data_IF_553820275032
#
_entry.id   IF_553820275032
#
_cell.length_a   1.000
_cell.length_b   1.000
_cell.length_c   1.000
_cell.angle_alpha   90.00
_cell.angle_beta   90.00
_cell.angle_gamma   90.00
#
_symmetry.space_group_name_H-M   'P 1'
#
loop_
_entity.id
_entity.type
_entity.pdbx_description
1 polymer ?
#
# COMPACT_ATOMS: atom_id res chain seq x y z
N UNK A 1 -11.70 -63.21 8.34
CA UNK A 1 -10.21 -63.29 8.53
C UNK A 1 -10.19 -61.35 8.17
N UNK A 2 -9.35 -60.98 8.85
CA UNK A 2 -8.85 -59.77 8.23
C UNK A 2 -10.37 -58.39 9.06
N UNK A 3 -10.29 -58.10 10.33
CA UNK A 3 -9.47 -56.53 10.83
C UNK A 3 -9.11 -55.64 10.32
N UNK A 4 -9.84 -54.70 11.51
CA UNK A 4 -10.26 -53.25 11.64
C UNK A 4 -9.15 -52.51 11.76
N UNK A 5 -7.93 -51.65 10.87
CA UNK A 5 -7.11 -50.70 10.71
C UNK A 5 -7.82 -49.72 11.07
N UNK A 6 -7.87 -49.15 11.77
CA UNK A 6 -7.66 -47.37 12.56
C UNK A 6 -6.22 -46.75 12.13
N UNK A 7 -6.09 -45.65 10.81
CA UNK A 7 -5.24 -44.23 11.20
C UNK A 7 -5.80 -43.56 11.42
N UNK A 8 -5.36 -42.66 12.01
CA UNK A 8 -5.63 -41.22 12.63
C UNK A 8 -4.58 -40.66 11.66
N UNK A 9 -5.47 -39.05 11.38
CA UNK A 9 -4.73 -38.26 10.60
C UNK A 9 -5.02 -36.96 11.56
N UNK A 10 -4.34 -36.47 12.66
CA UNK A 10 -4.32 -35.37 13.00
C UNK A 10 -5.24 -33.92 12.38
N UNK A 11 -5.93 -33.61 12.27
CA UNK A 11 -6.30 -32.28 11.84
C UNK A 11 -5.67 -31.72 12.76
N UNK A 12 -5.05 -30.45 12.69
CA UNK A 12 -4.03 -29.49 13.04
C UNK A 12 -5.09 -28.51 12.52
N UNK A 13 -5.49 -27.31 13.64
CA UNK A 13 -6.47 -26.43 13.79
C UNK A 13 -5.10 -25.38 13.49
N UNK A 14 -4.37 -24.93 13.07
CA UNK A 14 -3.80 -23.37 12.99
C UNK A 14 -4.72 -22.53 13.08
N UNK A 15 -5.35 -22.18 14.66
CA UNK A 15 -5.77 -21.22 15.34
C UNK A 15 -4.54 -19.71 15.34
N UNK A 16 -4.60 -19.09 14.23
CA UNK A 16 -3.80 -17.92 14.48
C UNK A 16 -4.53 -17.05 15.65
N UNK A 17 -4.49 -17.36 16.72
CA UNK A 17 -4.88 -16.40 17.97
C UNK A 17 -4.34 -14.94 18.20
N UNK A 18 -4.99 -14.31 17.77
CA UNK A 18 -4.70 -12.77 17.99
C UNK A 18 -4.90 -12.58 19.36
N UNK A 19 -3.92 -12.21 20.01
CA UNK A 19 -3.27 -11.74 21.28
C UNK A 19 -4.48 -10.78 21.81
N UNK A 20 -5.16 -11.00 22.27
CA UNK A 20 -6.04 -9.69 23.06
C UNK A 20 -5.01 -9.50 23.86
N UNK A 21 -5.14 -7.66 23.51
CA UNK A 21 -4.94 -6.74 24.80
C UNK A 21 -5.59 -7.24 25.66
N UNK A 22 -4.23 -7.50 27.12
CA UNK A 22 -4.20 -7.40 28.46
C UNK A 22 -3.61 -6.60 29.15
N UNK A 23 -4.34 -5.51 29.85
CA UNK A 23 -4.26 -4.27 30.55
C UNK A 23 -3.26 -4.53 31.51
N UNK A 24 -1.61 -4.66 31.92
CA UNK A 24 -0.77 -4.91 32.57
C UNK A 24 -1.02 -4.16 33.97
N UNK A 25 -1.02 -5.67 34.95
CA UNK A 25 -1.14 -4.46 36.80
C UNK A 25 -0.12 -2.94 36.75
N UNK A 26 -0.51 -2.07 37.48
CA UNK A 26 0.24 -1.08 37.73
C UNK A 26 1.49 -1.45 38.68
N UNK A 27 2.41 -0.95 38.49
CA UNK A 27 3.68 -1.19 39.47
C UNK A 27 4.10 0.01 40.12
N UNK A 28 3.78 0.16 41.20
CA UNK A 28 3.87 1.22 41.85
C UNK A 28 5.59 0.52 42.63
N UNK A 29 6.66 1.63 42.37
CA UNK A 29 7.59 1.21 42.79
C UNK A 29 9.20 1.84 42.05
N UNK A 30 9.43 3.06 43.06
CA UNK A 30 10.77 4.21 42.59
C UNK A 30 11.89 3.47 42.06
N UNK A 31 12.34 3.14 41.20
CA UNK A 31 13.72 2.81 41.01
C UNK A 31 13.82 4.11 39.95
N UNK A 32 14.81 5.05 39.99
CA UNK A 32 15.14 5.83 39.45
C UNK A 32 15.36 5.45 37.33
N UNK A 33 14.10 5.17 37.01
CA UNK A 33 14.40 4.46 35.66
C UNK A 33 14.91 5.19 34.81
N UNK A 34 16.18 4.57 34.02
CA UNK A 34 16.52 4.78 32.87
C UNK A 34 15.39 5.48 32.13
N UNK A 35 15.96 6.97 31.73
CA UNK A 35 14.56 7.87 30.76
C UNK A 35 14.93 6.60 29.24
N UNK A 36 13.77 6.06 29.28
CA UNK A 36 13.29 5.31 27.85
C UNK A 36 12.77 6.13 26.61
N UNK A 37 13.78 6.24 25.89
CA UNK A 37 13.67 6.74 24.47
C UNK A 37 13.12 6.45 23.59
N UNK A 38 11.74 6.84 23.08
CA UNK A 38 10.78 6.13 21.55
C UNK A 38 11.45 6.73 20.38
N UNK A 39 11.66 6.40 19.76
CA UNK A 39 11.56 7.12 18.18
C UNK A 39 10.56 6.48 17.15
N UNK A 40 10.24 7.43 16.73
CA UNK A 40 8.58 7.03 15.54
C UNK A 40 9.39 7.52 14.03
N UNK A 41 8.96 6.66 13.11
CA UNK A 41 9.92 6.70 11.75
C UNK A 41 8.85 6.33 10.66
N UNK A 42 8.58 7.01 9.83
CA UNK A 42 7.46 6.65 8.81
C UNK A 42 8.45 6.03 7.38
N UNK A 43 7.76 4.79 6.90
CA UNK A 43 8.96 4.52 5.48
C UNK A 43 7.77 4.32 4.31
N UNK A 44 8.14 4.08 3.11
CA UNK A 44 7.22 4.03 2.20
C UNK A 44 6.10 5.41 1.38
N UNK A 45 5.31 4.85 0.72
CA UNK A 45 4.28 5.92 0.02
C UNK A 45 3.45 6.36 1.33
N UNK A 46 2.76 7.73 0.63
CA UNK A 46 2.24 8.75 1.89
C UNK A 46 0.78 7.62 1.66
N UNK A 47 0.21 7.77 3.03
CA UNK A 47 -1.32 7.38 3.33
C UNK A 47 -2.07 8.44 4.44
N UNK A 48 -3.24 8.44 4.00
CA UNK A 48 -4.23 9.38 5.04
C UNK A 48 -4.54 8.02 6.20
N UNK A 49 -3.99 9.49 7.63
CA UNK A 49 -4.04 8.86 8.74
C UNK A 49 -2.17 9.08 9.39
N UNK A 50 -1.56 9.26 8.55
CA UNK A 50 0.22 8.54 9.70
C UNK A 50 0.02 9.62 10.51
N UNK A 51 -0.18 11.15 10.60
CA UNK A 51 -0.33 11.60 11.30
C UNK A 51 -0.97 11.59 12.50
N UNK A 52 -2.40 10.86 12.53
CA UNK A 52 -2.77 10.15 13.45
C UNK A 52 -2.06 9.11 14.31
N UNK A 53 -1.54 7.99 13.48
CA UNK A 53 -0.35 7.37 14.24
C UNK A 53 0.73 8.16 15.07
N UNK A 54 1.15 9.32 14.58
CA UNK A 54 2.22 9.78 15.12
C UNK A 54 1.58 10.67 16.58
N UNK A 55 0.60 10.84 16.17
CA UNK A 55 0.13 12.17 17.16
C UNK A 55 -0.33 11.06 18.33
N UNK A 56 -1.31 10.18 18.30
CA UNK A 56 -2.01 9.08 19.56
C UNK A 56 -0.25 8.72 19.57
N UNK A 57 0.44 8.09 19.38
CA UNK A 57 2.32 7.52 19.75
C UNK A 57 2.83 8.57 20.69
N UNK A 58 2.79 9.61 20.08
CA UNK A 58 3.73 10.62 20.76
C UNK A 58 2.87 11.01 22.10
N UNK A 59 1.50 11.23 22.40
CA UNK A 59 0.54 11.47 23.11
C UNK A 59 0.50 10.45 24.35
N UNK A 60 0.60 9.14 23.81
CA UNK A 60 0.75 7.97 24.69
C UNK A 60 2.03 7.80 25.29
N UNK A 61 2.98 8.38 24.81
CA UNK A 61 4.24 7.63 24.94
C UNK A 61 4.49 8.91 26.21
N UNK A 62 4.27 10.61 26.36
CA UNK A 62 4.49 11.40 26.60
C UNK A 62 3.71 11.51 27.68
N UNK A 63 2.28 10.74 28.25
CA UNK A 63 1.68 10.51 29.31
C UNK A 63 2.42 9.68 30.56
N UNK A 64 3.60 8.88 29.87
CA UNK A 64 4.32 7.59 30.16
C UNK A 64 5.68 8.02 30.83
N UNK A 65 5.42 9.58 30.85
CA UNK A 65 7.08 9.72 30.62
C UNK A 65 7.91 9.38 30.00
N UNK A 66 7.95 9.06 28.67
CA UNK A 66 8.79 8.59 27.77
C UNK A 66 8.90 9.18 26.43
N UNK A 67 10.58 10.03 26.24
CA UNK A 67 10.87 10.78 25.45
C UNK A 67 10.42 10.59 24.30
N UNK A 68 10.42 11.05 22.95
CA UNK A 68 9.83 11.24 21.92
C UNK A 68 10.65 11.63 20.69
N UNK A 69 11.21 11.08 19.66
CA UNK A 69 12.31 11.21 18.78
C UNK A 69 11.46 11.18 17.49
N UNK A 70 11.04 12.21 16.48
CA UNK A 70 10.72 11.88 15.25
C UNK A 70 12.18 11.74 14.82
N UNK A 71 12.24 10.34 13.86
CA UNK A 71 13.47 10.55 12.82
C UNK A 71 12.54 10.58 11.64
N UNK A 72 13.40 11.72 10.77
CA UNK A 72 12.94 12.50 9.94
C UNK A 72 13.40 11.71 8.40
N UNK A 73 12.54 11.56 7.59
CA UNK A 73 12.42 10.55 6.44
C UNK A 73 12.68 9.23 6.34
N UNK A 74 12.09 9.02 7.30
CA UNK A 74 11.92 7.15 7.35
C UNK A 74 13.52 6.62 7.71
N UNK A 75 14.19 5.85 7.22
CA UNK A 75 15.45 5.33 7.01
C UNK A 75 16.42 6.36 6.56
N UNK A 76 16.19 7.26 5.59
CA UNK A 76 17.12 8.00 4.74
C UNK A 76 19.03 8.67 5.70
N UNK A 77 18.22 9.01 6.62
CA UNK A 77 19.59 9.86 7.53
C UNK A 77 20.53 8.85 8.04
N UNK A 78 19.36 7.70 8.69
CA UNK A 78 20.22 7.05 9.81
C UNK A 78 20.93 6.07 9.13
N UNK A 79 20.32 5.53 8.19
CA UNK A 79 20.97 4.35 7.43
C UNK A 79 22.72 4.57 7.02
N UNK A 80 22.68 6.34 6.86
CA UNK A 80 24.09 6.67 6.48
C UNK A 80 24.70 7.07 7.85
N UNK A 81 24.58 6.80 8.99
CA UNK A 81 25.02 7.44 9.91
C UNK A 81 24.87 8.50 10.92
N UNK A 82 23.69 9.34 10.11
CA UNK A 82 23.67 10.85 10.18
C UNK A 82 22.65 10.69 11.53
N UNK A 83 22.81 11.29 12.91
CA UNK A 83 21.45 11.35 13.49
C UNK A 83 20.94 13.01 14.10
N UNK A 84 21.55 13.63 12.91
CA UNK A 84 20.85 15.34 13.19
C UNK A 84 19.83 15.38 12.70
N UNK A 85 19.22 14.80 11.85
CA UNK A 85 17.49 14.33 11.20
C UNK A 85 16.66 13.97 12.39
N UNK A 86 17.25 14.08 13.28
CA UNK A 86 15.74 14.06 14.72
C UNK A 86 15.26 15.20 15.04
N UNK A 87 13.83 14.77 16.05
CA UNK A 87 13.13 16.27 15.97
C UNK A 87 12.22 15.47 17.78
N UNK A 88 12.87 16.40 18.71
CA UNK A 88 11.51 15.94 20.13
C UNK A 88 10.67 15.85 19.74
N UNK A 89 9.48 15.43 19.98
CA UNK A 89 8.01 15.28 19.65
C UNK A 89 7.30 15.61 21.11
N UNK A 90 6.77 16.44 21.42
CA UNK A 90 5.64 16.93 22.59
C UNK A 90 5.00 16.99 22.09
N UNK A 91 3.42 16.57 23.07
CA UNK A 91 2.02 17.00 23.35
C UNK A 91 1.56 18.08 22.51
N UNK A 92 2.38 19.03 22.48
CA UNK A 92 1.87 20.84 22.19
C UNK A 92 2.59 20.70 20.66
N UNK A 93 3.48 19.85 20.31
CA UNK A 93 4.05 19.51 18.65
C UNK A 93 3.02 18.74 17.80
N UNK A 94 2.32 18.07 18.25
CA UNK A 94 1.61 17.18 17.83
C UNK A 94 0.13 17.33 17.73
N UNK A 95 0.07 18.66 18.43
CA UNK A 95 -1.51 18.91 18.47
C UNK A 95 -2.14 19.32 17.32
N UNK A 96 -3.00 18.75 16.70
CA UNK A 96 -4.35 18.57 15.64
C UNK A 96 -3.35 18.53 14.61
N UNK A 97 -2.18 17.81 14.66
CA UNK A 97 -1.54 17.45 13.27
C UNK A 97 -2.41 16.06 12.28
N UNK A 98 -3.52 15.44 13.56
CA UNK A 98 -4.27 14.46 12.66
C UNK A 98 -5.25 14.58 11.89
N UNK A 99 -5.66 16.53 12.00
CA UNK A 99 -6.38 17.07 11.04
C UNK A 99 -5.65 17.07 9.22
N UNK A 100 -4.64 16.97 9.50
CA UNK A 100 -3.61 17.00 8.28
C UNK A 100 -3.12 15.88 7.66
N UNK A 101 -3.16 15.87 5.62
CA UNK A 101 -2.50 15.01 5.78
C UNK A 101 -1.07 14.75 5.32
N UNK A 102 -0.56 13.67 4.71
CA UNK A 102 1.05 13.86 4.33
C UNK A 102 1.60 13.08 6.10
N UNK A 103 3.08 13.13 6.40
CA UNK A 103 3.46 13.23 7.55
C UNK A 103 4.54 13.97 8.10
N UNK A 104 4.58 14.55 9.26
CA UNK A 104 5.00 15.74 10.00
C UNK A 104 6.24 15.44 10.28
N UNK A 105 6.75 14.23 10.30
CA UNK A 105 8.26 13.94 10.53
C UNK A 105 9.05 13.40 8.71
N UNK A 106 8.16 14.02 7.80
CA UNK A 106 8.36 13.54 6.61
C UNK A 106 8.42 11.79 6.01
N UNK A 107 8.74 11.41 4.72
CA UNK A 107 8.71 9.87 4.96
C UNK A 107 9.66 9.49 3.43
N UNK A 108 10.30 8.31 3.53
CA UNK A 108 10.99 7.93 2.44
C UNK A 108 11.13 6.57 1.76
N UNK A 109 11.50 6.21 0.50
CA UNK A 109 11.64 4.73 0.61
C UNK A 109 12.89 4.07 0.77
N UNK A 110 13.88 4.70 1.56
CA UNK A 110 14.94 4.78 2.22
C UNK A 110 14.36 3.34 2.64
N UNK A 111 15.48 1.72 2.26
CA UNK A 111 15.37 0.77 2.67
C UNK A 111 16.70 0.53 3.46
N UNK A 112 17.42 0.26 4.71
CA UNK A 112 18.30 -0.27 5.07
C UNK A 112 18.96 -1.54 4.95
N UNK A 113 18.12 -2.24 4.97
CA UNK A 113 18.12 -3.93 4.55
C UNK A 113 19.29 -4.14 2.97
N UNK A 114 19.00 -3.46 2.29
CA UNK A 114 19.92 -3.42 0.79
C UNK A 114 21.38 -3.60 0.94
N UNK A 115 21.59 -3.31 2.19
CA UNK A 115 23.01 -2.92 2.26
C UNK A 115 23.20 -3.07 3.85
N UNK A 116 23.72 -4.28 3.87
CA UNK A 116 25.04 -5.02 5.57
C UNK A 116 25.09 -3.77 6.37
N UNK A 117 26.02 -2.93 5.50
CA UNK A 117 26.07 -1.58 6.45
C UNK A 117 25.05 -0.26 6.45
N UNK A 118 24.56 -0.08 6.03
CA UNK A 118 23.46 0.34 5.86
C UNK A 118 22.63 0.15 7.01
N UNK A 119 22.15 -1.19 7.41
CA UNK A 119 21.59 -1.80 8.23
C UNK A 119 22.39 -1.42 9.88
N UNK A 120 23.52 -1.78 9.69
CA UNK A 120 24.48 -1.67 11.10
C UNK A 120 24.70 -0.31 11.27
N UNK A 121 24.98 0.72 10.42
CA UNK A 121 24.40 2.25 10.64
C UNK A 121 23.43 2.52 11.43
N UNK A 122 22.21 2.00 10.72
CA UNK A 122 20.74 2.56 11.49
C UNK A 122 20.31 1.65 12.48
N UNK A 123 21.05 0.85 13.36
CA UNK A 123 20.92 0.24 14.46
C UNK A 123 22.12 1.37 15.38
N UNK A 124 22.95 1.69 14.83
CA UNK A 124 24.23 2.01 15.76
C UNK A 124 23.43 3.77 15.88
N UNK A 125 22.67 4.04 14.78
CA UNK A 125 22.34 5.19 15.04
C UNK A 125 21.54 5.87 16.10
N UNK A 126 20.44 4.79 16.39
CA UNK A 126 19.07 4.31 17.22
C UNK A 126 19.94 4.05 18.43
N UNK A 127 20.81 3.86 18.23
CA UNK A 127 21.42 3.33 20.40
C UNK A 127 22.27 4.52 20.59
N UNK A 128 22.84 5.40 19.55
CA UNK A 128 23.62 6.67 19.41
C UNK A 128 22.70 7.75 20.42
N UNK A 129 21.67 7.91 20.15
CA UNK A 129 20.57 8.78 20.53
C UNK A 129 19.75 7.80 21.65
N UNK A 130 19.90 6.86 22.08
CA UNK A 130 19.73 6.18 23.19
C UNK A 130 18.20 5.85 22.73
N UNK A 131 18.04 5.51 21.56
CA UNK A 131 16.63 4.83 21.50
C UNK A 131 16.27 3.53 22.12
N UNK A 132 15.43 3.08 22.91
CA UNK A 132 15.69 1.74 23.39
C UNK A 132 13.90 0.91 22.72
N UNK A 133 13.47 1.96 22.42
CA UNK A 133 11.99 1.79 21.65
C UNK A 133 11.68 2.50 20.31
N UNK A 134 11.59 1.80 19.30
CA UNK A 134 10.94 2.09 17.92
C UNK A 134 9.59 1.66 17.22
N UNK A 135 9.28 2.93 16.63
CA UNK A 135 7.91 2.57 16.17
C UNK A 135 8.22 2.65 14.88
N UNK A 136 7.71 2.02 13.95
CA UNK A 136 7.93 2.19 12.49
C UNK A 136 6.56 2.47 12.03
N UNK A 137 5.96 3.26 11.05
CA UNK A 137 5.04 3.21 10.30
C UNK A 137 5.24 2.76 8.31
N UNK A 138 4.31 2.08 8.08
CA UNK A 138 5.12 1.43 6.70
C UNK A 138 4.20 0.72 6.22
N UNK A 139 4.54 0.11 4.78
CA UNK A 139 4.03 -0.99 4.27
C UNK A 139 4.89 -2.13 4.79
N UNK A 140 4.94 -3.02 3.45
CA UNK A 140 5.71 -4.66 3.75
C UNK A 140 7.54 -4.36 3.74
N UNK A 141 7.99 -3.67 2.68
CA UNK A 141 8.85 -3.03 3.38
C UNK A 141 9.68 -2.52 4.41
N UNK A 142 9.09 -1.50 5.15
CA UNK A 142 9.17 -0.52 6.33
C UNK A 142 8.98 -2.25 7.50
N UNK A 143 8.31 -3.07 7.43
CA UNK A 143 7.54 -3.93 8.31
C UNK A 143 8.92 -5.26 8.03
N UNK A 144 9.54 -5.33 7.20
CA UNK A 144 10.79 -5.67 6.92
C UNK A 144 12.08 -5.51 7.50
N UNK A 145 11.87 -4.10 7.08
CA UNK A 145 13.44 -3.48 7.59
C UNK A 145 13.09 -3.46 9.28
N UNK A 146 11.97 -2.83 9.99
CA UNK A 146 11.87 -3.43 11.67
C UNK A 146 12.05 -4.56 11.67
N UNK A 147 11.69 -5.85 11.30
CA UNK A 147 12.22 -6.92 11.68
C UNK A 147 13.71 -6.75 11.99
N UNK A 148 14.25 -7.10 10.47
CA UNK A 148 15.59 -7.19 10.81
C UNK A 148 16.82 -6.11 11.40
N UNK A 149 16.25 -5.06 12.26
CA UNK A 149 16.81 -3.87 12.76
C UNK A 149 16.33 -4.98 14.23
N UNK A 150 15.39 -5.03 14.91
CA UNK A 150 15.17 -5.81 16.03
C UNK A 150 16.31 -6.87 16.28
N UNK A 151 16.22 -7.70 15.14
CA UNK A 151 16.91 -9.20 15.55
C UNK A 151 18.49 -8.65 15.11
N UNK A 152 19.06 -7.93 14.65
CA UNK A 152 20.75 -6.74 14.42
C UNK A 152 20.81 -6.66 16.09
N UNK A 153 20.06 -5.63 16.50
CA UNK A 153 19.70 -4.69 17.76
C UNK A 153 20.10 -6.17 18.97
N UNK A 154 19.28 -7.35 18.55
CA UNK A 154 19.67 -8.26 19.57
C UNK A 154 19.39 -7.73 21.24
N UNK A 155 17.98 -7.16 21.06
CA UNK A 155 17.29 -7.01 22.76
C UNK A 155 17.22 -5.62 22.89
N UNK A 156 18.36 -4.90 22.46
CA UNK A 156 18.46 -3.49 23.11
C UNK A 156 17.44 -2.67 22.59
N UNK A 157 17.15 -2.80 21.83
CA UNK A 157 15.74 -2.48 20.34
C UNK A 157 14.41 -2.95 20.54
N UNK A 158 13.67 -2.47 21.53
CA UNK A 158 12.32 -3.02 21.00
C UNK A 158 11.49 -2.34 19.57
N UNK A 159 10.90 -3.13 18.82
CA UNK A 159 10.13 -2.65 17.68
C UNK A 159 8.70 -2.85 17.47
N UNK A 160 7.86 -1.84 17.20
CA UNK A 160 6.54 -2.11 17.02
C UNK A 160 6.20 -1.93 15.54
N UNK A 161 5.65 -2.47 14.52
CA UNK A 161 5.16 -1.92 13.34
C UNK A 161 3.56 -1.63 13.31
N UNK A 162 3.74 -0.16 12.56
CA UNK A 162 1.99 0.11 12.37
C UNK A 162 1.90 0.01 10.97
N UNK A 163 0.52 -0.75 10.44
CA UNK A 163 1.05 -1.54 8.80
C UNK A 163 -0.03 -0.02 8.14
N UNK A 164 0.81 0.13 7.74
CA UNK A 164 0.30 1.44 6.26
C UNK A 164 0.34 1.00 5.16
N UNK A 165 -0.14 0.87 4.29
CA UNK A 165 -1.11 1.07 2.75
C UNK A 165 -2.56 1.60 2.36
N UNK A 166 -2.35 1.94 1.00
CA UNK A 166 -3.63 2.17 0.86
C UNK A 166 -4.12 1.26 -0.41
N UNK A 167 -3.21 0.21 -0.59
CA UNK A 167 -3.78 -1.31 -1.30
C UNK A 167 -4.21 -1.91 -0.68
N UNK A 168 -4.08 -2.07 1.14
CA UNK A 168 -4.97 -2.93 1.57
C UNK A 168 -4.39 -4.27 1.51
N UNK A 169 -2.90 -4.51 1.35
CA UNK A 169 -2.25 -5.52 0.66
C UNK A 169 -1.21 -6.48 1.53
N UNK A 170 -1.56 -6.19 3.17
CA UNK A 170 -0.38 -6.50 3.99
C UNK A 170 -1.49 -7.66 4.68
N UNK A 171 -0.67 -8.64 5.15
CA UNK A 171 -1.08 -9.88 5.96
C UNK A 171 -1.86 -9.63 6.97
N UNK A 172 -3.04 -8.88 6.84
CA UNK A 172 -3.91 -9.01 8.68
C UNK A 172 -5.05 -9.71 9.00
N UNK A 173 -5.37 -9.87 9.62
CA UNK A 173 -7.01 -10.62 9.43
C UNK A 173 -8.07 -10.29 9.02
N UNK A 174 -8.70 -10.57 7.94
CA UNK A 174 -9.72 -10.35 7.26
C UNK A 174 -10.82 -9.24 7.27
N UNK A 175 -10.67 -8.71 8.35
CA UNK A 175 -11.54 -7.99 9.01
C UNK A 175 -11.11 -6.63 9.86
N UNK A 176 -9.73 -6.38 9.36
CA UNK A 176 -8.99 -5.22 9.62
C UNK A 176 -8.18 -4.73 8.36
N UNK A 177 -8.86 -3.27 8.10
CA UNK A 177 -7.97 -2.92 6.97
C UNK A 177 -6.81 -2.09 7.24
N UNK A 178 -5.97 -1.93 6.36
CA UNK A 178 -5.01 -1.36 6.96
C UNK A 178 -5.35 0.31 6.70
N UNK A 179 -4.77 1.13 7.77
CA UNK A 179 -5.00 2.31 7.83
C UNK A 179 -4.74 3.36 6.12
N UNK A 180 -5.69 4.00 6.18
CA UNK A 180 -5.61 4.90 4.80
C UNK A 180 -6.15 4.49 3.31
N UNK A 181 -6.47 3.08 3.43
CA UNK A 181 -7.20 2.26 2.49
C UNK A 181 -9.02 2.69 2.60
N UNK A 182 -9.07 3.00 3.47
CA UNK A 182 -10.96 3.46 3.10
C UNK A 182 -10.76 4.95 3.33
N UNK A 183 -10.22 5.68 3.62
CA UNK A 183 -10.19 7.23 2.79
C UNK A 183 -9.75 7.04 1.57
N UNK A 184 -8.71 6.26 1.09
CA UNK A 184 -8.32 6.55 -0.13
C UNK A 184 -10.05 5.97 -1.27
N UNK A 185 -10.18 4.93 -0.96
CA UNK A 185 -12.07 4.17 -1.77
C UNK A 185 -12.40 5.38 -1.21
N UNK A 186 -12.67 5.83 -0.30
CA UNK A 186 -13.56 7.17 0.05
C UNK A 186 -13.48 7.99 -1.06
N UNK A 187 -12.40 8.80 -1.38
CA UNK A 187 -12.03 9.84 -2.40
C UNK A 187 -12.62 9.03 -3.90
N UNK A 188 -12.22 8.36 -4.19
CA UNK A 188 -12.12 7.10 -5.53
C UNK A 188 -13.61 6.91 -6.09
N UNK A 189 -14.33 6.89 -4.72
CA UNK A 189 -15.87 6.65 -4.75
C UNK A 189 -15.98 7.72 -5.60
N UNK A 190 -15.88 9.09 -5.21
CA UNK A 190 -16.68 10.45 -5.13
C UNK A 190 -16.06 10.70 -6.71
N UNK A 191 -14.97 10.51 -7.17
CA UNK A 191 -14.21 11.11 -8.57
C UNK A 191 -14.80 9.88 -9.62
N UNK A 192 -15.07 8.51 -9.18
CA UNK A 192 -15.49 7.60 -10.18
C UNK A 192 -17.03 8.15 -10.19
N UNK A 193 -17.88 8.31 -9.33
CA UNK A 193 -19.35 8.69 -9.40
C UNK A 193 -18.96 9.94 -10.44
N UNK A 194 -18.79 10.59 -10.27
CA UNK A 194 -18.22 12.14 -11.00
C UNK A 194 -18.43 11.92 -12.20
N UNK A 195 -17.10 10.82 -12.82
CA UNK A 195 -16.77 10.54 -13.73
C UNK A 195 -18.63 9.95 -14.50
N UNK A 196 -19.00 8.81 -14.13
CA UNK A 196 -20.20 8.25 -14.25
C UNK A 196 -21.61 9.03 -14.67
N UNK A 197 -21.81 10.41 -14.02
CA UNK A 197 -22.48 11.19 -14.53
C UNK A 197 -21.84 12.03 -15.80
N UNK A 198 -20.83 12.29 -15.73
CA UNK A 198 -20.10 12.73 -16.86
C UNK A 198 -19.99 12.45 -18.17
N UNK A 199 -19.92 10.54 -18.25
CA UNK A 199 -19.88 9.84 -18.99
C UNK A 199 -21.42 9.24 -19.68
N UNK A 200 -22.27 9.86 -18.90
CA UNK A 200 -23.59 9.69 -19.19
C UNK A 200 -23.93 10.99 -20.30
N UNK A 201 -23.36 12.15 -19.64
CA UNK A 201 -24.03 12.68 -20.75
C UNK A 201 -23.02 13.37 -21.75
N UNK A 202 -21.94 13.06 -22.13
CA UNK A 202 -20.93 13.30 -23.26
C UNK A 202 -20.90 11.79 -23.73
N UNK A 203 -22.02 10.72 -23.66
CA UNK A 203 -21.54 9.41 -24.27
C UNK A 203 -20.40 9.05 -24.69
N UNK A 204 -19.43 9.15 -23.88
CA UNK A 204 -18.20 8.21 -23.63
C UNK A 204 -18.02 7.47 -22.66
N UNK A 205 -16.77 6.73 -22.52
CA UNK A 205 -16.20 5.71 -21.66
C UNK A 205 -14.77 6.21 -21.05
N UNK A 206 -15.10 6.41 -19.52
CA UNK A 206 -13.80 6.73 -18.89
C UNK A 206 -13.25 5.40 -18.07
N UNK A 207 -11.46 5.16 -18.57
CA UNK A 207 -10.28 4.15 -17.87
C UNK A 207 -10.05 5.20 -17.05
N UNK A 208 -10.52 4.88 -15.99
CA UNK A 208 -10.13 5.14 -14.47
C UNK A 208 -9.15 4.58 -13.95
N UNK A 209 -7.70 4.35 -14.24
CA UNK A 209 -6.82 3.58 -13.24
C UNK A 209 -6.65 4.02 -11.84
N UNK A 210 -6.79 3.18 -11.09
CA UNK A 210 -6.49 3.20 -9.20
C UNK A 210 -5.10 2.91 -9.18
N UNK A 211 -4.36 3.31 -8.25
CA UNK A 211 -3.18 2.69 -7.61
C UNK A 211 -3.75 1.45 -6.45
N UNK A 212 -2.94 0.54 -6.22
CA UNK A 212 -3.07 -1.11 -6.00
C UNK A 212 -1.55 -1.65 -6.96
N UNK A 213 -0.51 -1.42 -6.26
CA UNK A 213 0.64 -1.96 -7.19
C UNK A 213 0.64 -3.41 -7.32
N UNK A 214 0.56 -4.08 -6.05
CA UNK A 214 0.70 -5.64 -6.59
C UNK A 214 -0.87 -6.15 -6.15
N UNK A 215 -1.65 -5.35 -5.82
CA UNK A 215 -3.09 -6.14 -5.34
C UNK A 215 -4.36 -4.99 -6.30
N UNK A 216 -5.46 -5.80 -6.46
CA UNK A 216 -7.03 -5.06 -6.89
C UNK A 216 -7.82 -4.61 -5.92
N UNK A 217 -7.59 -4.83 -4.43
CA UNK A 217 -8.10 -4.49 -3.83
C UNK A 217 -8.99 -3.15 -3.45
N UNK A 218 -7.77 -1.69 -3.58
CA UNK A 218 -8.68 -0.81 -3.66
C UNK A 218 -9.28 -0.31 -5.65
N UNK A 219 -8.97 -1.02 -6.16
CA UNK A 219 -9.81 -0.87 -7.21
C UNK A 219 -11.50 -1.62 -7.54
N UNK A 220 -11.41 -2.97 -6.99
CA UNK A 220 -12.57 -3.18 -6.28
C UNK A 220 -13.13 -3.05 -5.40
N UNK A 221 -12.64 -2.63 -4.63
CA UNK A 221 -13.37 -1.16 -3.30
C UNK A 221 -13.82 -0.68 -3.90
N UNK A 222 -13.48 0.33 -4.56
CA UNK A 222 -13.88 1.82 -5.60
C UNK A 222 -15.09 1.66 -6.50
N UNK A 223 -14.64 0.55 -7.09
CA UNK A 223 -15.69 0.16 -8.33
C UNK A 223 -16.90 -0.60 -7.77
N UNK A 224 -17.09 -1.35 -6.77
CA UNK A 224 -17.87 -2.64 -6.07
C UNK A 224 -18.68 -0.98 -5.66
N UNK A 225 -18.58 -0.26 -4.56
CA UNK A 225 -18.92 1.01 -4.04
C UNK A 225 -19.90 2.43 -4.95
N UNK A 226 -19.16 2.16 -6.09
CA UNK A 226 -19.36 3.08 -7.04
C UNK A 226 -20.32 2.73 -7.79
N UNK A 227 -20.75 1.64 -8.07
CA UNK A 227 -21.36 0.58 -9.45
C UNK A 227 -20.77 1.04 -10.88
N UNK A 228 -19.40 1.22 -11.00
CA UNK A 228 -18.88 0.78 -12.13
C UNK A 228 -19.47 -0.03 -12.64
N UNK A 229 -18.91 0.38 -14.24
CA UNK A 229 -19.75 -0.49 -15.15
C UNK A 229 -18.85 -2.00 -15.58
N UNK A 230 -17.45 -1.86 -15.34
CA UNK A 230 -16.67 -2.42 -14.94
C UNK A 230 -15.22 -2.21 -13.54
N UNK A 231 -14.97 -3.45 -13.56
CA UNK A 231 -13.89 -3.11 -12.78
C UNK A 231 -12.49 -4.40 -12.88
N UNK A 232 -11.57 -4.34 -13.36
CA UNK A 232 -10.72 -4.75 -13.45
C UNK A 232 -9.58 -5.47 -12.76
N UNK A 233 -8.96 -6.45 -12.39
CA UNK A 233 -8.06 -6.66 -11.14
C UNK A 233 -6.82 -7.64 -11.52
N UNK A 234 -5.78 -7.38 -11.17
CA UNK A 234 -4.67 -8.66 -11.65
C UNK A 234 -4.76 -10.00 -11.17
N UNK A 235 -5.70 -10.06 -9.95
CA UNK A 235 -6.03 -11.09 -9.53
C UNK A 235 -7.25 -12.28 -10.17
N UNK A 236 -8.01 -11.48 -11.33
CA UNK A 236 -8.86 -12.39 -12.09
C UNK A 236 -8.11 -13.19 -13.28
N UNK A 237 -6.95 -12.46 -13.21
CA UNK A 237 -6.27 -13.37 -14.44
C UNK A 237 -5.05 -14.30 -14.00
N UNK A 238 -5.39 -15.44 -13.71
CA UNK A 238 -4.82 -16.46 -13.68
C UNK A 238 -3.75 -17.30 -14.15
N UNK A 239 -3.28 -16.35 -14.85
CA UNK A 239 -2.05 -17.06 -15.85
C UNK A 239 -0.90 -16.15 -15.25
N UNK A 240 0.54 -17.09 -15.67
CA UNK A 240 2.04 -16.62 -15.08
C UNK A 240 2.10 -14.81 -15.85
N UNK A 241 1.34 -14.72 -16.78
CA UNK A 241 1.32 -13.26 -17.23
C UNK A 241 0.25 -13.38 -18.26
N UNK A 242 0.04 -11.67 -18.07
CA UNK A 242 -1.22 -11.54 -18.45
C UNK A 242 -1.36 -11.11 -19.92
N UNK A 243 -1.99 -11.40 -20.77
CA UNK A 243 -2.23 -11.43 -22.14
C UNK A 243 -2.79 -10.09 -22.35
N UNK A 244 -2.02 -8.84 -22.61
CA UNK A 244 -2.71 -7.37 -23.24
C UNK A 244 -4.15 -7.71 -23.52
N UNK A 245 -4.20 -8.65 -24.91
CA UNK A 245 -5.26 -8.77 -25.73
C UNK A 245 -6.09 -9.02 -24.94
N UNK A 246 -6.51 -9.99 -23.52
CA UNK A 246 -7.49 -10.54 -22.56
C UNK A 246 -8.04 -9.14 -21.81
N UNK A 247 -7.24 -8.50 -21.31
CA UNK A 247 -7.85 -7.17 -21.15
C UNK A 247 -8.49 -6.18 -21.94
N UNK A 248 -8.02 -6.28 -23.31
CA UNK A 248 -8.40 -5.09 -24.35
C UNK A 248 -9.91 -5.66 -24.79
N UNK A 249 -10.18 -7.08 -25.04
CA UNK A 249 -10.97 -8.11 -25.24
C UNK A 249 -12.21 -8.12 -24.18
N UNK A 250 -11.95 -7.66 -22.69
CA UNK A 250 -12.73 -7.82 -21.91
C UNK A 250 -13.15 -6.10 -22.04
N UNK A 251 -12.42 -5.33 -22.23
CA UNK A 251 -12.53 -3.88 -22.13
C UNK A 251 -14.12 -4.10 -23.26
N UNK A 252 -14.02 -4.37 -24.28
CA UNK A 252 -14.36 -4.58 -25.57
C UNK A 252 -15.77 -4.97 -25.43
N UNK A 253 -15.61 -6.07 -24.53
CA UNK A 253 -16.62 -6.75 -24.21
C UNK A 253 -17.90 -6.09 -23.30
N UNK A 254 -17.36 -5.65 -22.85
CA UNK A 254 -18.18 -4.63 -21.98
C UNK A 254 -18.95 -3.44 -22.57
N UNK A 255 -17.82 -3.13 -23.47
CA UNK A 255 -18.34 -1.99 -24.37
C UNK A 255 -19.85 -2.44 -25.67
N UNK A 256 -19.30 -3.48 -26.10
CA UNK A 256 -20.25 -3.69 -26.82
C UNK A 256 -21.71 -4.39 -26.21
N UNK A 257 -21.61 -4.60 -25.36
CA UNK A 257 -22.34 -5.12 -23.94
C UNK A 257 -23.70 -4.02 -23.96
N UNK A 258 -22.80 -2.93 -23.30
CA UNK A 258 -23.91 -1.71 -23.39
C UNK A 258 -24.39 -1.02 -24.54
N UNK A 259 -23.86 -1.31 -25.35
CA UNK A 259 -24.01 -0.74 -26.87
C UNK A 259 -25.14 -1.38 -27.06
N UNK A 260 -25.71 -3.16 -26.79
CA UNK A 260 -26.44 -3.95 -26.99
C UNK A 260 -27.79 -3.45 -26.24
N UNK A 261 -27.39 -2.82 -25.06
CA UNK A 261 -28.72 -2.34 -24.08
C UNK A 261 -29.03 -0.54 -24.83
N UNK A 262 -28.56 0.22 -25.48
CA UNK A 262 -28.79 1.14 -26.02
C UNK A 262 -27.62 2.19 -25.09
N UNK A 263 -27.05 2.09 -24.61
CA UNK A 263 -25.87 2.73 -23.54
C UNK A 263 -24.44 3.23 -24.14
N UNK A 264 -24.10 4.31 -24.56
CA UNK A 264 -22.93 4.07 -25.19
C UNK A 264 -22.11 5.24 -24.57
N UNK A 265 -22.27 4.97 -22.91
CA UNK A 265 -21.38 5.55 -21.86
C UNK A 265 -20.99 4.52 -20.87
N UNK A 266 -19.83 4.82 -20.29
CA UNK A 266 -19.31 3.71 -19.47
C UNK A 266 -17.99 4.23 -18.13
N UNK A 267 -18.13 3.48 -17.58
CA UNK A 267 -16.92 3.81 -16.57
C UNK A 267 -16.21 2.38 -15.82
N UNK A 268 -14.93 2.11 -16.68
CA UNK A 268 -13.86 1.16 -16.40
C UNK A 268 -13.35 1.59 -15.17
N UNK A 269 -12.89 0.96 -13.83
CA UNK A 269 -11.99 0.72 -12.86
C UNK A 269 -10.78 -0.05 -13.16
N UNK A 270 -9.35 0.61 -13.17
CA UNK A 270 -8.92 -0.43 -13.97
C UNK A 270 -7.45 -0.06 -12.53
N UNK A 271 -7.15 -1.57 -11.81
CA UNK A 271 -6.08 -1.79 -11.22
C UNK A 271 -4.74 -1.28 -11.51
N UNK A 272 -4.12 -0.24 -11.60
CA UNK A 272 -2.63 -0.40 -12.00
C UNK A 272 -1.74 -1.74 -12.11
N UNK A 273 -1.83 -2.47 -11.15
CA UNK A 273 -1.02 -3.54 -11.15
C UNK A 273 -0.97 -4.78 -12.43
N UNK A 274 -2.15 -4.35 -12.84
CA UNK A 274 -2.71 -4.87 -14.22
C UNK A 274 -1.15 -4.50 -15.45
N UNK A 275 -0.39 -3.41 -15.09
CA UNK A 275 0.79 -3.19 -16.02
C UNK A 275 1.84 -3.87 -15.57
N UNK A 276 2.15 -4.62 -14.60
CA UNK A 276 3.14 -5.20 -13.41
C UNK A 276 2.87 -6.85 -14.00
N UNK A 277 1.41 -7.28 -14.20
CA UNK A 277 1.22 -8.74 -14.65
C UNK A 277 1.06 -8.62 -16.25
N UNK A 278 1.22 -7.88 -16.77
CA UNK A 278 1.64 -7.89 -18.50
C UNK A 278 2.43 -8.17 -18.82
N UNK A 279 1.94 -9.22 -19.89
CA UNK A 279 3.05 -10.15 -20.71
C UNK A 279 4.78 -8.60 -21.16
N UNK A 280 5.45 -8.43 -21.01
CA UNK A 280 6.35 -7.57 -21.72
C UNK A 280 6.57 -7.28 -23.12
N UNK A 281 6.72 -8.76 -23.82
CA UNK A 281 6.29 -8.62 -25.14
C UNK A 281 4.99 -7.89 -25.85
N UNK A 282 3.81 -8.04 -25.29
CA UNK A 282 2.74 -7.36 -25.58
C UNK A 282 2.92 -5.82 -25.54
N UNK A 283 3.32 -5.30 -24.52
CA UNK A 283 4.03 -3.58 -24.29
C UNK A 283 5.11 -3.31 -25.21
N UNK A 284 6.03 -4.26 -25.91
CA UNK A 284 6.72 -3.51 -27.04
C UNK A 284 6.35 -2.77 -27.90
N UNK A 285 5.29 -3.24 -28.46
CA UNK A 285 4.62 -2.15 -29.83
C UNK A 285 4.23 -0.65 -29.49
N UNK A 286 4.74 -0.18 -27.79
CA UNK A 286 3.86 0.98 -27.62
C UNK A 286 5.19 2.05 -27.14
N UNK A 287 5.49 2.86 -27.46
CA UNK A 287 6.59 4.14 -27.70
C UNK A 287 6.67 4.51 -26.45
N UNK A 288 5.90 4.65 -25.71
CA UNK A 288 5.65 5.34 -24.13
C UNK A 288 6.67 4.25 -23.27
N UNK A 289 7.18 3.46 -23.46
CA UNK A 289 7.97 2.43 -22.29
C UNK A 289 9.31 2.43 -22.19
N UNK A 290 9.57 3.70 -21.36
CA UNK A 290 10.76 3.41 -20.81
C UNK A 290 11.28 2.38 -20.08
N UNK A 291 13.29 2.15 -20.81
CA UNK A 291 13.80 1.00 -19.87
C UNK A 291 14.73 1.40 -18.98
N UNK A 292 14.63 0.94 -17.85
CA UNK A 292 16.05 0.75 -17.05
C UNK A 292 16.99 0.57 -17.43
N UNK A 293 18.56 0.91 -16.81
CA UNK A 293 19.82 1.04 -16.68
C UNK A 293 20.02 -0.71 -17.58
N UNK A 294 19.18 -1.29 -16.85
CA UNK A 294 19.71 -3.32 -17.01
C UNK A 294 18.32 -3.51 -18.43
N UNK A 295 17.97 -2.83 -18.79
CA UNK A 295 17.01 -3.03 -20.45
C UNK A 295 15.56 -3.86 -19.81
N UNK A 296 15.37 -3.31 -18.33
CA UNK A 296 13.99 -3.80 -18.10
C UNK A 296 12.93 -2.77 -17.93
N UNK A 297 11.75 -3.35 -18.22
CA UNK A 297 10.52 -2.13 -18.66
C UNK A 297 10.15 -1.46 -17.37
N UNK A 298 10.20 0.14 -17.14
CA UNK A 298 9.91 0.42 -15.69
C UNK A 298 8.25 0.87 -16.04
N UNK A 299 7.84 -0.25 -15.44
CA UNK A 299 6.31 -0.56 -15.30
C UNK A 299 5.87 0.62 -14.65
N UNK A 300 6.37 1.55 -13.27
CA UNK A 300 6.01 2.34 -12.77
C UNK A 300 5.90 4.02 -13.60
N UNK A 301 6.37 3.79 -14.61
CA UNK A 301 6.13 5.05 -15.58
C UNK A 301 5.11 4.98 -16.92
N UNK A 302 4.94 3.42 -17.10
CA UNK A 302 4.12 2.98 -18.28
C UNK A 302 2.43 3.99 -18.12
N UNK A 303 2.37 4.31 -19.04
CA UNK A 303 0.71 4.98 -18.77
C UNK A 303 -0.03 3.41 -19.55
N UNK A 304 -0.28 2.70 -18.74
CA UNK A 304 -1.63 1.56 -18.84
C UNK A 304 -2.96 2.15 -19.58
N UNK A 305 -2.92 3.90 -18.66
CA UNK A 305 -4.08 4.22 -19.44
C UNK A 305 -4.46 4.51 -20.81
N UNK A 306 -3.59 5.01 -21.55
CA UNK A 306 -3.12 5.39 -22.88
C UNK A 306 -3.12 4.23 -23.75
N UNK A 307 -2.38 3.11 -23.21
CA UNK A 307 -2.15 1.48 -24.03
C UNK A 307 -3.50 1.37 -24.03
N UNK A 308 -4.03 0.84 -23.33
CA UNK A 308 -5.47 0.68 -23.04
C UNK A 308 -6.37 1.63 -23.62
N UNK A 309 -6.36 2.49 -23.85
CA UNK A 309 -7.42 3.17 -25.09
C UNK A 309 -7.43 3.54 -26.02
N UNK A 310 -5.98 2.80 -26.46
CA UNK A 310 -5.60 2.89 -28.22
C UNK A 310 -5.67 1.68 -28.33
N UNK A 311 -5.21 0.41 -27.69
CA UNK A 311 -5.34 -1.03 -28.06
C UNK A 311 -6.96 -1.24 -27.79
N UNK A 312 -8.17 -0.22 -26.90
CA UNK A 312 -9.21 -0.82 -27.04
C UNK A 312 -9.99 -0.25 -28.61
N UNK A 313 -9.82 0.97 -28.95
CA UNK A 313 -10.18 1.76 -29.55
C UNK A 313 -9.74 1.10 -30.99
N UNK A 314 -8.32 0.93 -31.38
CA UNK A 314 -8.08 0.02 -32.15
C UNK A 314 -8.90 -1.52 -32.80
N UNK A 315 -9.16 -2.16 -31.38
CA UNK A 315 -9.77 -3.71 -31.49
C UNK A 315 -11.37 -3.34 -31.63
N UNK A 316 -12.21 -2.04 -31.07
CA UNK A 316 -13.66 -1.50 -32.26
C UNK A 316 -13.88 -1.27 -33.13
N UNK A 317 -12.66 -0.43 -33.66
CA UNK A 317 -12.46 -0.88 -34.99
C UNK A 317 -12.88 -2.01 -35.85
N UNK A 318 -12.16 -2.80 -35.45
CA UNK A 318 -11.96 -4.66 -36.16
C UNK A 318 -13.44 -5.27 -36.30
N UNK A 319 -14.30 -4.43 -35.46
CA UNK A 319 -16.37 -4.69 -35.62
C UNK A 319 -16.48 -3.76 -35.97
N UNK A 320 -16.14 -2.85 -36.65
CA UNK A 320 -16.64 -1.83 -37.24
C UNK A 320 -17.13 -0.49 -36.23
N UNK A 321 -16.92 -1.07 -35.01
CA UNK A 321 -17.55 0.21 -33.79
C UNK A 321 -16.86 1.17 -33.48
N UNK A 322 -17.40 2.03 -33.51
CA UNK A 322 -16.43 3.42 -32.43
C UNK A 322 -17.49 3.87 -31.06
N UNK A 323 -15.86 4.17 -30.44
CA UNK A 323 -16.48 4.42 -28.80
C UNK A 323 -15.14 5.76 -28.64
N UNK A 324 -16.34 6.87 -27.66
CA UNK A 324 -15.13 8.13 -27.15
C UNK A 324 -14.82 7.25 -26.05
N UNK A 325 -13.51 7.27 -25.97
CA UNK A 325 -12.75 7.11 -24.67
C UNK A 325 -11.38 7.86 -24.55
N UNK A 326 -11.55 7.67 -23.36
CA UNK A 326 -10.74 8.55 -22.23
C UNK A 326 -9.93 8.01 -20.95
N UNK A 327 -8.80 8.11 -20.72
CA UNK A 327 -8.22 7.76 -19.53
C UNK A 327 -8.10 8.24 -18.78
N UNK A 328 -7.73 8.46 -17.38
CA UNK A 328 -7.62 9.38 -16.52
C UNK A 328 -7.00 8.47 -15.35
N UNK A 329 -5.54 9.29 -15.44
CA UNK A 329 -5.07 8.81 -13.56
C UNK A 329 -5.40 9.57 -12.54
#
# INVERSE_FOLDING_TARGET
MWSRGRWCIPRSPRRSVCRRRIPRPSCEGKAMTERKTLAILVGGGPAPGINSVIGAAVIRARLEAVDVLGVRDGFEWIMQGDIDHVTPLDIGEVSRIHFRGGSYIGISRANPTKDPAHLDNAVLALLRLNVSQLITIGGDDTAYSAMKLEEKAAGRLQVVHVPKTIDNDLDLPPSVDTFGFQTARHYGVEIVKNLMVDAKTTSRWYLVITMGRGAGHLAVGIGKAAGATLTLIPEEFTGRRIRLKSVVDTLVGAIIKRLSYGRLDGVAVVAEGLALGIDPADLEGFEEVERDTHGNVRIAEVNIGEILKTAVQKRLKEFGLKATIAAKN
#
